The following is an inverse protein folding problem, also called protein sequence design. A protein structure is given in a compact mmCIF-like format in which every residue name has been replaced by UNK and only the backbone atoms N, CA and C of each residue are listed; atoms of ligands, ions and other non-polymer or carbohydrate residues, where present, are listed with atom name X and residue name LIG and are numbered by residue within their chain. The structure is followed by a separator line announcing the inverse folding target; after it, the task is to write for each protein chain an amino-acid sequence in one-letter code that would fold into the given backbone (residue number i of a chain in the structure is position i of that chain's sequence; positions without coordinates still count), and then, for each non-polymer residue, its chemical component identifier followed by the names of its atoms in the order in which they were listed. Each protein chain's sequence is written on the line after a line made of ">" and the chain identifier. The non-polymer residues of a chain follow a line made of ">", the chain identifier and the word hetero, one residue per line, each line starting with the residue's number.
data_IF_390465929197
#
_entry.id   IF_390465929197
#
_cell.length_a   1.000
_cell.length_b   1.000
_cell.length_c   1.000
_cell.angle_alpha   90.00
_cell.angle_beta   90.00
_cell.angle_gamma   90.00
#
_symmetry.space_group_name_H-M   'P 1'
#
loop_
_entity.id
_entity.type
_entity.pdbx_description
1 polymer ?
#
# COMPACT_ATOMS: atom_id res chain seq x y z
N UNK A 1 10.48 11.27 -5.49
CA UNK A 1 8.93 11.47 -5.60
C UNK A 1 8.20 10.81 -4.86
N UNK A 2 6.83 12.18 -3.97
CA UNK A 2 6.50 11.80 -3.05
C UNK A 2 5.80 10.41 -2.49
N UNK A 3 5.29 9.45 -1.97
CA UNK A 3 4.52 8.40 -1.62
C UNK A 3 3.48 9.40 -1.09
N UNK A 4 2.44 8.93 -1.23
CA UNK A 4 1.01 8.75 -0.51
C UNK A 4 0.42 7.72 0.49
N UNK A 5 0.13 7.81 1.72
CA UNK A 5 -0.27 6.88 2.15
C UNK A 5 -1.48 6.87 1.81
N UNK A 6 -2.55 5.23 1.76
CA UNK A 6 -3.58 4.49 1.47
C UNK A 6 -4.25 3.99 2.37
N UNK A 7 -5.69 3.67 2.79
CA UNK A 7 -6.27 3.38 3.29
C UNK A 7 -7.40 2.85 2.67
N UNK A 8 -7.48 1.47 3.65
CA UNK A 8 -8.99 0.47 3.01
C UNK A 8 -9.93 1.39 3.54
N UNK A 9 -11.10 1.10 2.85
CA UNK A 9 -12.40 1.88 3.18
C UNK A 9 -12.94 1.63 4.95
N UNK A 10 -11.94 0.16 5.45
CA UNK A 10 -12.22 0.03 7.19
C UNK A 10 -11.02 1.13 7.70
N UNK A 11 -10.31 1.79 7.05
CA UNK A 11 -9.60 2.86 7.81
C UNK A 11 -7.77 1.75 7.60
N UNK A 12 -7.92 0.48 7.67
CA UNK A 12 -6.66 -0.36 7.02
C UNK A 12 -5.61 0.13 6.25
N UNK A 13 -4.53 0.48 6.49
CA UNK A 13 -3.50 0.55 5.65
C UNK A 13 -3.45 -0.45 4.67
N UNK A 14 -3.11 0.50 3.23
CA UNK A 14 -2.76 -0.33 1.83
C UNK A 14 -1.51 0.09 1.43
N UNK A 15 -1.27 -0.58 -0.10
CA UNK A 15 0.07 -0.22 -0.10
C UNK A 15 0.10 1.26 -0.51
N UNK A 16 0.90 2.12 -0.21
CA UNK A 16 1.45 3.60 -0.37
C UNK A 16 1.35 3.60 -2.52
N UNK A 17 0.83 4.73 -3.06
CA UNK A 17 0.44 4.60 -4.07
C UNK A 17 1.38 6.49 -4.39
N UNK A 18 1.67 6.87 -5.54
CA UNK A 18 2.17 8.12 -6.35
C UNK A 18 1.07 8.84 -6.00
N UNK A 19 1.55 9.92 -6.12
CA UNK A 19 0.90 12.04 -5.66
C UNK A 19 -0.28 11.42 -6.70
N UNK A 20 -0.10 11.25 -8.00
CA UNK A 20 -0.89 12.00 -9.32
C UNK A 20 -1.85 10.64 -9.50
N UNK A 21 -1.25 9.72 -8.55
CA UNK A 21 -2.62 8.25 -8.84
C UNK A 21 -3.73 8.38 -8.06
N UNK A 22 -3.24 8.89 -6.82
CA UNK A 22 -4.04 9.09 -5.50
C UNK A 22 -5.26 10.44 -5.79
N UNK A 23 -4.23 11.53 -6.79
CA UNK A 23 -5.39 12.99 -7.20
C UNK A 23 -6.04 12.70 -8.16
N UNK A 24 -6.00 11.43 -8.80
CA UNK A 24 -6.85 10.98 -9.86
C UNK A 24 -7.74 10.31 -9.45
N UNK A 25 -7.75 9.33 -8.55
CA UNK A 25 -8.80 8.55 -7.94
C UNK A 25 -9.74 10.02 -6.67
N UNK A 26 -8.89 10.57 -6.17
CA UNK A 26 -10.08 11.39 -5.81
C UNK A 26 -10.56 12.19 -6.61
N UNK A 27 -10.17 12.74 -7.87
CA UNK A 27 -11.00 13.63 -8.74
C UNK A 27 -11.92 12.51 -9.20
N UNK A 28 -11.69 11.51 -9.85
CA UNK A 28 -12.65 10.29 -10.55
C UNK A 28 -14.10 9.91 -9.14
N UNK A 29 -13.73 10.42 -8.15
CA UNK A 29 -14.58 10.06 -6.87
C UNK A 29 -14.13 8.19 -6.06
N UNK A 30 -13.60 7.73 -6.56
CA UNK A 30 -13.00 6.63 -5.90
C UNK A 30 -12.38 6.43 -4.49
N UNK A 31 -11.82 7.44 -4.36
CA UNK A 31 -10.89 7.49 -2.92
C UNK A 31 -11.25 9.39 -2.66
N UNK A 32 -11.01 9.49 -1.01
CA UNK A 32 -11.36 10.55 -0.32
C UNK A 32 -9.97 11.10 0.33
N UNK A 33 -9.75 12.12 0.20
CA UNK A 33 -8.22 13.03 1.43
C UNK A 33 -8.84 13.20 2.43
N UNK A 34 -7.85 12.18 3.40
CA UNK A 34 -7.85 12.00 5.09
C UNK A 34 -6.47 12.63 5.44
N UNK A 35 -7.18 13.13 6.69
CA UNK A 35 -5.76 13.45 7.41
C UNK A 35 -5.58 12.79 8.41
N UNK A 36 -4.06 12.03 8.26
CA UNK A 36 -3.58 11.48 9.44
C UNK A 36 -3.73 11.48 11.08
N UNK A 37 -3.46 10.71 11.90
CA UNK A 37 -3.25 11.58 13.48
C UNK A 37 -1.34 11.76 13.35
N UNK A 38 -0.84 11.69 12.54
CA UNK A 38 0.14 12.26 12.05
C UNK A 38 0.37 13.50 11.30
N UNK A 39 -0.92 13.71 11.24
CA UNK A 39 -0.93 15.36 10.26
C UNK A 39 -0.79 15.44 8.80
N UNK A 40 -0.41 13.84 8.42
CA UNK A 40 0.23 13.16 7.60
C UNK A 40 -0.86 13.65 6.35
N UNK A 41 -0.72 13.96 5.03
CA UNK A 41 -2.11 13.88 3.52
C UNK A 41 -2.00 12.46 3.14
N UNK A 42 -3.11 11.76 3.13
CA UNK A 42 -3.33 10.50 2.97
C UNK A 42 -4.67 10.27 1.83
N UNK A 43 -5.21 9.31 1.51
CA UNK A 43 -6.00 9.35 0.81
C UNK A 43 -6.62 7.57 1.13
N UNK A 44 -8.40 7.40 1.20
CA UNK A 44 -9.08 6.70 2.06
C UNK A 44 -9.84 5.90 0.80
N UNK A 45 -9.88 4.89 0.05
CA UNK A 45 -10.64 3.82 -0.84
C UNK A 45 -12.03 4.38 0.00
N UNK A 46 -12.75 4.29 -1.35
CA UNK A 46 -14.00 4.30 -1.10
C UNK A 46 -14.98 2.78 -1.30
N UNK A 47 -13.76 2.05 -2.08
CA UNK A 47 -14.71 0.54 -2.53
C UNK A 47 -13.07 -0.74 -2.17
N UNK A 48 -14.01 -1.70 -1.48
CA UNK A 48 -12.49 -2.67 -1.11
C UNK A 48 -11.73 -2.67 -2.18
N UNK A 49 -10.60 -3.22 -2.06
CA UNK A 49 -9.66 -3.80 -2.70
C UNK A 49 -9.65 -4.65 -3.63
N UNK A 50 -9.22 -4.89 -4.47
CA UNK A 50 -9.51 -6.04 -5.44
C UNK A 50 -8.96 -7.34 -4.84
N UNK A 51 -8.11 -7.33 -3.40
CA UNK A 51 -7.52 -8.71 -2.47
C UNK A 51 -7.25 -7.73 -1.01
N UNK A 52 -6.88 -8.72 -0.47
CA UNK A 52 -6.33 -8.40 0.61
C UNK A 52 -5.24 -9.39 1.09
N UNK A 53 -4.48 -10.28 0.30
CA UNK A 53 -3.90 -11.36 0.58
C UNK A 53 -2.77 -10.75 0.37
N UNK A 54 -1.82 -11.49 1.59
CA UNK A 54 0.00 -11.18 1.69
C UNK A 54 0.85 -12.54 1.62
N UNK A 55 1.79 -12.44 1.21
CA UNK A 55 3.03 -12.98 1.36
C UNK A 55 2.84 -13.65 2.45
N UNK A 56 3.22 -14.81 3.26
CA UNK A 56 3.72 -15.19 4.31
C UNK A 56 5.22 -14.85 4.27
N UNK A 57 5.47 -14.16 5.30
CA UNK A 57 7.33 -14.12 5.90
C UNK A 57 7.94 -15.20 6.05
N UNK A 58 8.83 -15.26 4.74
CA UNK A 58 9.84 -16.74 4.70
C UNK A 58 11.45 -16.51 4.88
N UNK A 59 12.01 -17.42 5.82
CA UNK A 59 13.08 -17.52 6.08
C UNK A 59 13.63 -18.72 5.07
N UNK A 60 14.34 -17.86 4.46
CA UNK A 60 15.03 -18.96 3.16
C UNK A 60 16.78 -19.05 4.19
N UNK A 61 16.94 -20.61 3.78
CA UNK A 61 18.20 -20.85 3.93
C UNK A 61 18.79 -20.77 3.00
N UNK A 62 19.58 -19.92 2.06
CA UNK A 62 20.47 -20.12 0.99
C UNK A 62 21.63 -20.99 1.72
N UNK A 63 21.81 -22.29 0.55
CA UNK A 63 22.52 -23.10 1.20
C UNK A 63 24.08 -22.93 0.49
N UNK A 64 23.80 -21.96 -0.45
CA UNK A 64 25.24 -21.67 -0.89
C UNK A 64 25.18 -22.71 -1.94
N UNK A 65 26.37 -22.22 -2.91
CA UNK A 65 26.95 -23.37 -3.62
C UNK A 65 27.86 -24.53 -3.28
N UNK A 66 27.20 -25.45 -2.51
CA UNK A 66 27.86 -26.74 -1.52
C UNK A 66 28.82 -27.53 -2.87
N UNK A 67 29.59 -26.90 -3.38
CA UNK A 67 30.15 -27.44 -4.59
C UNK A 67 31.47 -28.00 -3.45
N UNK A 68 31.43 -29.37 -3.19
CA UNK A 68 32.54 -29.87 -2.79
C UNK A 68 33.85 -30.83 -3.65
N UNK A 69 33.76 -30.29 -4.97
CA UNK A 69 35.09 -30.21 -5.73
C UNK A 69 34.50 -30.71 -6.88
#
# INVERSE_FOLDING_TARGET
>A
MQRIPVQNPDGTPAMPTKHHRAQRWVEQGRATWVKTNLRLKAVRLKAEPSGRKTQPIVVGVDPGKLYSG
#
